data_IF_803622658754
#
_entry.id   IF_803622658754
#
_cell.length_a   1.000
_cell.length_b   1.000
_cell.length_c   1.000
_cell.angle_alpha   90.00
_cell.angle_beta   90.00
_cell.angle_gamma   90.00
#
_symmetry.space_group_name_H-M   'P 1'
#
loop_
_entity.id
_entity.type
_entity.pdbx_description
1 polymer ?
#
# COMPACT_ATOMS: atom_id res chain seq x y z
N UNK A 1 -1.79 2.33 -11.16
CA UNK A 1 -0.98 2.49 -9.76
C UNK A 1 0.01 3.01 -9.86
N UNK A 2 0.41 4.33 -9.88
CA UNK A 2 2.11 5.17 -9.46
C UNK A 2 1.88 5.31 -7.65
N UNK A 3 3.08 4.76 -7.19
CA UNK A 3 3.53 5.07 -6.03
C UNK A 3 4.86 5.83 -5.83
N UNK A 4 5.41 6.84 -4.94
CA UNK A 4 6.45 7.28 -4.94
C UNK A 4 6.51 8.14 -3.30
N UNK A 5 7.90 8.62 -2.62
CA UNK A 5 8.09 8.86 -1.67
C UNK A 5 8.83 7.91 -0.94
N UNK A 6 8.01 8.14 0.53
CA UNK A 6 8.64 7.25 1.39
C UNK A 6 8.08 6.37 1.64
N UNK A 7 9.07 5.22 1.62
CA UNK A 7 8.69 3.83 1.97
C UNK A 7 9.50 2.75 2.92
N UNK A 8 9.80 3.96 3.81
CA UNK A 8 10.34 2.77 4.99
C UNK A 8 9.71 1.92 5.84
N UNK A 9 8.13 2.06 5.96
CA UNK A 9 6.99 1.16 6.42
C UNK A 9 6.36 0.48 5.44
N UNK A 10 6.85 0.81 3.97
CA UNK A 10 6.27 -0.27 3.42
C UNK A 10 4.83 0.54 2.50
N UNK A 11 4.58 1.55 2.84
CA UNK A 11 3.37 2.13 2.65
C UNK A 11 3.10 2.81 1.43
N UNK A 12 4.16 2.38 -0.27
CA UNK A 12 3.79 2.65 -0.95
C UNK A 12 3.29 1.53 -1.62
N UNK A 13 3.41 0.41 -0.76
CA UNK A 13 2.72 -1.04 -1.61
C UNK A 13 3.61 -1.47 -2.46
N UNK A 14 4.75 -1.48 -2.92
CA UNK A 14 5.63 -1.55 -3.73
C UNK A 14 5.98 -3.40 -3.94
N UNK A 15 6.40 -3.17 -2.58
CA UNK A 15 7.49 -4.50 -1.83
C UNK A 15 8.21 -5.30 -2.81
N UNK A 16 9.10 -5.55 -1.78
CA UNK A 16 10.41 -6.39 -1.92
C UNK A 16 11.33 -5.44 -2.68
N UNK A 17 11.11 -4.41 -2.26
CA UNK A 17 12.06 -2.85 -2.37
C UNK A 17 12.86 -2.36 -1.12
N UNK A 18 14.44 -2.40 -1.46
CA UNK A 18 15.06 -1.86 -0.37
C UNK A 18 15.15 -0.47 -0.14
N UNK A 19 14.71 -0.13 -0.72
CA UNK A 19 14.71 1.65 -0.81
C UNK A 19 13.92 2.38 0.12
N UNK A 20 14.39 2.77 0.65
CA UNK A 20 13.83 4.00 1.92
C UNK A 20 12.81 5.32 1.10
N UNK A 21 13.10 5.70 0.50
CA UNK A 21 12.71 6.64 -0.63
C UNK A 21 12.28 6.67 -1.88
N UNK A 22 11.14 6.23 -2.60
CA UNK A 22 11.33 5.99 -4.48
C UNK A 22 10.94 7.64 -4.54
N UNK A 23 12.38 8.16 -5.26
CA UNK A 23 12.25 9.86 -5.89
C UNK A 23 11.15 10.06 -7.19
N UNK A 24 11.07 8.81 -7.61
CA UNK A 24 10.42 9.00 -9.57
C UNK A 24 8.84 8.32 -8.71
N UNK A 25 7.85 8.34 -9.62
CA UNK A 25 6.53 7.63 -9.68
C UNK A 25 6.69 6.28 -10.49
N UNK A 26 6.40 5.10 -9.43
CA UNK A 26 6.68 3.90 -9.58
C UNK A 26 5.71 3.30 -9.72
N UNK A 27 5.38 2.39 -11.07
CA UNK A 27 4.31 1.93 -11.29
C UNK A 27 4.41 0.18 -9.95
N UNK A 28 3.71 -0.12 -9.32
CA UNK A 28 2.95 -0.95 -8.47
C UNK A 28 2.13 -2.35 -9.20
N UNK A 29 3.19 -2.78 -9.58
CA UNK A 29 2.70 -4.60 -10.28
C UNK A 29 1.37 -4.50 -9.41
N UNK A 30 1.54 -4.71 -8.08
CA UNK A 30 0.32 -5.37 -7.36
C UNK A 30 -1.05 -5.19 -8.49
N UNK A 31 -0.85 -3.89 -8.87
CA UNK A 31 -2.52 -3.69 -9.33
C UNK A 31 -2.79 -3.52 -11.09
N UNK A 32 -1.85 -4.15 -11.81
CA UNK A 32 -1.48 -3.90 -13.18
C UNK A 32 -2.99 -5.10 -13.57
N UNK A 33 -3.41 -5.54 -13.00
CA UNK A 33 -4.86 -6.15 -13.52
C UNK A 33 -5.74 -5.95 -12.59
N UNK A 34 -5.95 -5.03 -11.28
CA UNK A 34 -6.72 -4.47 -10.25
C UNK A 34 -7.45 -2.68 -10.61
N UNK A 35 -8.45 -2.96 -10.74
CA UNK A 35 -8.85 -1.29 -11.22
C UNK A 35 -9.19 -0.58 -9.91
N UNK A 36 -8.44 0.17 -9.37
CA UNK A 36 -8.76 0.85 -8.21
C UNK A 36 -9.84 2.02 -8.46
N UNK A 37 -10.10 2.32 -7.37
CA UNK A 37 -11.05 3.12 -7.55
C UNK A 37 -10.77 4.49 -6.34
N UNK A 38 -10.33 4.07 -5.33
CA UNK A 38 -10.08 5.07 -4.27
C UNK A 38 -8.89 4.84 -3.31
N UNK A 39 -8.11 5.62 -2.86
CA UNK A 39 -6.62 5.96 -2.49
C UNK A 39 -6.79 6.68 -1.14
N UNK A 40 -6.39 6.34 -0.08
CA UNK A 40 -6.23 6.95 1.49
C UNK A 40 -4.91 6.70 1.46
N UNK A 41 -4.15 7.88 1.84
CA UNK A 41 -3.07 7.66 2.52
C UNK A 41 -2.95 8.15 4.10
N UNK A 42 -2.26 7.46 4.71
CA UNK A 42 -1.81 8.06 6.01
C UNK A 42 -0.55 8.84 6.75
N UNK A 43 -0.42 8.62 7.21
CA UNK A 43 1.23 8.84 7.56
C UNK A 43 2.19 7.75 7.59
N UNK A 44 2.18 6.79 7.69
CA UNK A 44 2.58 5.39 7.28
C UNK A 44 1.78 3.89 7.14
N UNK A 45 1.06 3.97 6.32
CA UNK A 45 0.05 3.20 5.67
C UNK A 45 -0.91 3.66 5.06
N UNK A 46 -1.22 3.20 3.72
CA UNK A 46 -2.35 3.39 2.67
C UNK A 46 -3.15 2.39 2.60
N UNK A 47 -4.38 2.92 2.33
CA UNK A 47 -5.88 2.01 1.59
C UNK A 47 -5.95 2.34 0.48
N UNK A 48 -6.41 1.21 -0.22
CA UNK A 48 -6.87 1.26 -1.41
C UNK A 48 -7.84 -0.02 -1.37
N UNK A 49 -9.01 0.64 -1.84
CA UNK A 49 -10.47 0.39 -2.75
C UNK A 49 -10.51 0.37 -3.79
N UNK A 50 -10.94 -0.96 -4.34
CA UNK A 50 -10.95 -1.72 -5.75
C UNK A 50 -12.63 -1.29 -6.05
N UNK A 51 -12.78 -1.21 -7.03
CA UNK A 51 -14.10 -1.25 -8.17
C UNK A 51 -15.27 -2.37 -7.32
N UNK A 52 -14.45 -2.91 -7.24
CA UNK A 52 -15.84 -4.62 -6.51
C UNK A 52 -15.55 -4.57 -5.35
N UNK A 53 -15.60 -3.21 -4.71
CA UNK A 53 -15.38 -2.95 -2.76
C UNK A 53 -14.69 -3.69 -2.21
N UNK A 54 -13.44 -4.77 -3.02
CA UNK A 54 -12.34 -5.09 -2.04
C UNK A 54 -11.46 -3.75 -1.99
N UNK A 55 -11.06 -3.96 -0.28
CA UNK A 55 -9.94 -3.34 0.08
C UNK A 55 -8.52 -3.92 0.40
N UNK A 56 -7.80 -3.34 -0.06
CA UNK A 56 -6.53 -3.37 0.13
C UNK A 56 -5.32 -2.60 1.20
N UNK A 57 -4.69 -2.96 2.16
CA UNK A 57 -4.23 -2.38 3.14
C UNK A 57 -2.63 -2.46 3.18
N UNK A 58 -1.35 -1.68 3.08
CA UNK A 58 0.22 -1.81 3.35
C UNK A 58 0.61 -0.72 4.59
N UNK A 59 2.02 -1.15 4.60
CA UNK A 59 2.68 -0.17 5.79
C UNK A 59 2.90 -0.58 6.95
N UNK A 60 2.63 0.49 7.98
CA UNK A 60 2.90 0.42 9.48
C UNK A 60 1.56 -0.26 10.32
N UNK A 61 2.06 -0.82 11.00
CA UNK A 61 0.67 -1.44 11.77
C UNK A 61 0.47 -1.71 12.90
N UNK A 62 1.36 -0.63 13.98
CA UNK A 62 1.70 -0.51 15.08
C UNK A 62 0.75 -0.55 16.09
N UNK A 63 -0.77 0.30 15.33
CA UNK A 63 -1.81 0.69 16.10
C UNK A 63 -3.36 0.09 15.55
N UNK A 64 -2.98 -1.41 14.61
CA UNK A 64 -3.78 -2.11 14.25
C UNK A 64 -4.06 -1.29 12.97
N UNK A 65 -4.20 -0.19 12.27
CA UNK A 65 -4.79 0.55 11.19
C UNK A 65 -4.63 0.16 10.01
N UNK A 66 -3.84 -1.50 9.61
CA UNK A 66 -4.25 -2.10 8.06
C UNK A 66 -5.69 -2.79 8.42
N UNK A 67 -5.95 -3.59 9.62
CA UNK A 67 -7.03 -3.93 10.46
C UNK A 67 -7.22 -5.65 9.99
N UNK A 68 -5.80 -5.85 10.16
CA UNK A 68 -5.07 -6.93 10.63
C UNK A 68 -3.63 -7.09 11.04
N UNK A 69 -3.55 -8.12 11.64
CA UNK A 69 -2.63 -8.70 12.64
C UNK A 69 -0.99 -8.02 12.17
N UNK A 70 -1.07 -8.04 11.10
CA UNK A 70 0.67 -7.80 10.33
C UNK A 70 1.24 -6.75 9.71
N UNK A 71 1.91 -5.84 9.87
CA UNK A 71 2.42 -4.86 9.09
C UNK A 71 3.01 -5.74 7.35
N UNK A 72 2.82 -5.24 6.19
CA UNK A 72 2.95 -5.46 5.26
C UNK A 72 3.79 -4.05 4.52
N UNK A 73 4.48 -4.93 3.49
CA UNK A 73 4.78 -4.10 2.34
C UNK A 73 4.96 -4.22 1.06
N UNK A 74 3.72 -5.23 0.76
CA UNK A 74 2.84 -5.35 -0.37
C UNK A 74 1.29 -5.41 0.19
N UNK A 75 0.33 -4.72 -0.83
CA UNK A 75 -0.87 -5.11 -0.27
C UNK A 75 -1.20 -5.57 0.35
N UNK A 76 -2.04 -5.90 1.71
CA UNK A 76 -2.76 -7.40 1.97
C UNK A 76 -4.46 -7.04 2.15
N UNK A 77 -5.18 -7.82 1.70
CA UNK A 77 -6.80 -7.75 2.22
C UNK A 77 -7.03 -7.32 3.27
N UNK A 78 -8.05 -6.68 3.62
CA UNK A 78 -9.03 -6.38 5.12
C UNK A 78 -9.34 -7.52 5.04
N UNK A 79 -9.26 -8.20 5.97
CA UNK A 79 -10.19 -9.98 5.92
C UNK A 79 -11.53 -9.62 7.14
#
# INVERSE_FOLDING_TARGET
MLCWGNASYGQLGLGGIDEEIVLEPRRSDFFVNKKVRDVGCGLRHTVFVLDDGTVYTCGCNDLGQLGHEKSRKKPGPHI
#
